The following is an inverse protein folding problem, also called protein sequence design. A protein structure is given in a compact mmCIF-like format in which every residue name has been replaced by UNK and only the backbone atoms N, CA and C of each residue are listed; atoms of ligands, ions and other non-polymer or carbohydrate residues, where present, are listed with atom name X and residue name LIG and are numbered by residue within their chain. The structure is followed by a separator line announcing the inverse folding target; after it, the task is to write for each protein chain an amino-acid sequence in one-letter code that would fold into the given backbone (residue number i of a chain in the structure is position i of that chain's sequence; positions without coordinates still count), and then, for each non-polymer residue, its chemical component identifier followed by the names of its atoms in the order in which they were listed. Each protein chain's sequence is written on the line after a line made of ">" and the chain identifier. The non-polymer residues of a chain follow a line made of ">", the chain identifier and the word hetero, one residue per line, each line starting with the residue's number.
data_IF_417163662387
#
_entry.id   IF_417163662387
#
_cell.length_a   1.000
_cell.length_b   1.000
_cell.length_c   1.000
_cell.angle_alpha   90.00
_cell.angle_beta   90.00
_cell.angle_gamma   90.00
#
_symmetry.space_group_name_H-M   'P 1'
#
loop_
_entity.id
_entity.type
_entity.pdbx_description
1 polymer ?
#
# COMPACT_ATOMS: atom_id res chain seq x y z
N UNK A 1 28.22 -2.59 2.15
CA UNK A 1 27.70 -1.37 2.98
C UNK A 1 26.16 -1.51 1.82
N UNK A 2 24.94 -1.35 2.80
CA UNK A 2 23.56 -1.15 1.78
C UNK A 2 23.26 0.44 2.59
N UNK A 3 22.84 1.30 1.52
CA UNK A 3 22.39 2.16 1.92
C UNK A 3 20.74 2.39 1.62
N UNK A 4 19.79 2.73 2.49
CA UNK A 4 18.05 3.19 2.05
C UNK A 4 18.03 4.08 2.44
N UNK A 5 17.27 4.63 1.33
CA UNK A 5 16.71 6.05 1.31
C UNK A 5 15.35 6.17 1.33
N UNK A 6 14.72 7.11 1.96
CA UNK A 6 13.35 7.33 2.65
C UNK A 6 13.13 8.47 3.05
N UNK A 7 11.84 9.06 2.55
CA UNK A 7 11.52 10.26 3.30
C UNK A 7 10.10 9.45 4.28
N UNK A 8 10.12 8.67 4.23
CA UNK A 8 9.12 8.12 5.18
C UNK A 8 9.02 6.72 6.67
N UNK A 9 10.25 6.95 7.03
CA UNK A 9 10.90 6.14 8.27
C UNK A 9 10.40 7.46 9.19
N UNK A 10 9.02 7.26 9.50
CA UNK A 10 8.17 7.16 10.24
C UNK A 10 6.71 6.38 10.39
N UNK A 11 5.78 6.87 10.66
CA UNK A 11 4.64 6.29 10.58
C UNK A 11 4.05 6.71 9.57
N UNK A 12 3.81 5.55 8.73
CA UNK A 12 3.78 5.53 7.06
C UNK A 12 3.43 4.44 6.17
N UNK A 13 2.90 4.08 5.60
CA UNK A 13 2.57 2.45 4.80
C UNK A 13 3.73 1.90 4.27
N UNK A 14 4.98 2.82 3.63
CA UNK A 14 6.30 2.24 3.42
C UNK A 14 7.42 1.72 4.94
N UNK A 15 7.19 1.88 6.05
CA UNK A 15 7.69 1.87 7.19
C UNK A 15 7.10 0.66 7.75
N UNK A 16 5.84 0.44 7.71
CA UNK A 16 4.47 -0.37 8.11
C UNK A 16 4.99 -1.81 7.35
N UNK A 17 5.39 -1.44 5.93
CA UNK A 17 5.89 -2.52 5.05
C UNK A 17 7.61 -3.28 5.37
N UNK A 18 8.37 -2.46 5.49
CA UNK A 18 9.89 -2.46 5.57
C UNK A 18 10.59 -2.76 7.38
N UNK A 19 9.56 -2.40 8.11
CA UNK A 19 9.96 -2.72 9.51
C UNK A 19 11.01 -3.73 10.14
N UNK A 20 10.42 -4.93 9.48
CA UNK A 20 10.93 -6.27 9.93
C UNK A 20 11.74 -6.69 8.93
N UNK A 21 12.14 -5.98 8.01
CA UNK A 21 13.56 -5.69 6.78
C UNK A 21 14.88 -5.49 7.50
N UNK A 22 14.37 -4.30 8.52
CA UNK A 22 15.66 -3.76 9.10
C UNK A 22 16.01 -4.93 10.32
N UNK A 23 15.06 -5.28 11.14
CA UNK A 23 15.38 -5.97 12.20
C UNK A 23 15.94 -7.32 11.54
N UNK A 24 15.46 -8.18 10.40
CA UNK A 24 15.99 -9.64 9.85
C UNK A 24 17.17 -9.30 9.37
N UNK A 25 17.62 -8.59 8.72
CA UNK A 25 18.74 -8.81 8.28
C UNK A 25 19.90 -9.27 8.71
N UNK A 26 20.84 -9.97 8.15
CA UNK A 26 22.04 -10.33 9.15
C UNK A 26 23.11 -9.60 9.15
N UNK A 27 23.12 -8.82 9.99
CA UNK A 27 24.30 -8.03 10.25
C UNK A 27 25.62 -8.25 10.03
N UNK A 28 25.93 -9.79 10.14
CA UNK A 28 27.21 -10.19 9.62
C UNK A 28 27.59 -10.22 8.19
N UNK A 29 26.97 -10.06 7.25
CA UNK A 29 27.06 -9.57 6.15
C UNK A 29 26.81 -8.40 5.40
N UNK A 30 25.97 -7.32 6.35
CA UNK A 30 25.58 -6.50 5.51
C UNK A 30 25.74 -4.99 6.76
N UNK A 31 26.40 -4.07 6.50
CA UNK A 31 26.25 -2.31 7.28
C UNK A 31 25.02 -1.98 6.46
N UNK A 32 23.87 -1.76 7.62
CA UNK A 32 23.25 -0.72 6.90
C UNK A 32 22.78 0.78 7.42
N UNK A 33 23.09 1.25 6.19
CA UNK A 33 23.14 2.80 6.50
C UNK A 33 21.82 3.11 5.84
N UNK A 34 21.17 3.98 6.82
CA UNK A 34 19.57 4.68 6.57
C UNK A 34 19.57 5.95 6.82
N UNK A 35 19.00 7.00 5.37
CA UNK A 35 19.38 8.49 4.82
C UNK A 35 17.52 8.72 4.72
N UNK A 36 17.27 9.73 5.78
CA UNK A 36 16.19 10.23 5.69
C UNK A 36 16.04 11.63 5.56
N UNK A 37 15.03 11.15 4.42
CA UNK A 37 14.46 12.93 3.77
C UNK A 37 13.82 13.61 3.75
N UNK A 38 13.05 13.22 5.44
CA UNK A 38 11.98 14.26 5.81
C UNK A 38 12.40 14.10 7.50
N UNK A 39 12.49 14.91 8.36
CA UNK A 39 12.42 14.28 9.62
C UNK A 39 11.24 14.36 10.75
N UNK A 40 10.97 13.36 10.85
CA UNK A 40 9.61 13.23 11.65
C UNK A 40 10.34 12.38 12.81
N UNK A 41 10.13 13.17 14.08
CA UNK A 41 10.64 11.95 15.62
C UNK A 41 9.03 11.07 15.39
N UNK A 42 9.43 10.11 16.33
CA UNK A 42 8.35 9.22 16.66
C UNK A 42 8.95 7.54 16.97
N UNK A 43 8.06 6.65 17.41
CA UNK A 43 9.14 5.09 17.70
C UNK A 43 8.82 4.70 16.09
N UNK A 44 8.95 4.87 15.36
CA UNK A 44 8.99 4.17 14.15
C UNK A 44 10.38 4.67 13.61
N UNK A 45 10.23 5.88 13.56
CA UNK A 45 11.93 6.38 13.33
C UNK A 45 12.88 5.76 14.55
N UNK A 46 12.89 5.91 15.19
CA UNK A 46 13.21 5.29 16.19
C UNK A 46 13.91 3.61 16.23
N UNK A 47 12.69 2.92 15.56
CA UNK A 47 12.86 1.60 15.23
C UNK A 47 13.78 1.68 13.93
N UNK A 48 14.00 2.19 12.83
CA UNK A 48 14.95 2.25 11.94
C UNK A 48 16.57 2.22 12.41
N UNK A 49 16.38 3.86 13.25
CA UNK A 49 17.81 4.11 14.39
C UNK A 49 18.55 3.04 14.75
N UNK A 50 17.85 2.25 15.37
CA UNK A 50 18.57 1.12 16.30
C UNK A 50 18.59 -0.08 15.83
N UNK A 51 17.88 -0.28 14.65
CA UNK A 51 18.34 -1.16 13.80
C UNK A 51 19.19 -0.83 12.13
N UNK A 52 20.00 0.45 12.37
CA UNK A 52 20.67 0.77 11.22
C UNK A 52 22.24 0.70 12.20
N UNK A 53 23.56 0.58 11.36
CA UNK A 53 24.71 0.85 11.43
C UNK A 53 24.68 2.38 12.00
N UNK A 54 24.51 3.36 10.96
CA UNK A 54 24.25 4.34 10.86
C UNK A 54 23.03 5.18 10.21
N UNK A 55 22.38 6.30 10.68
CA UNK A 55 21.42 7.29 10.55
C UNK A 55 21.73 8.26 10.41
N UNK A 56 21.41 8.89 9.30
CA UNK A 56 21.72 10.05 9.02
C UNK A 56 20.09 11.26 8.34
N UNK A 57 20.27 12.27 8.87
CA UNK A 57 18.85 13.24 8.69
C UNK A 57 19.38 13.96 7.33
N UNK A 58 18.87 13.84 5.99
CA UNK A 58 19.15 14.63 4.80
C UNK A 58 18.18 15.95 4.85
N UNK A 59 17.01 15.80 5.85
CA UNK A 59 16.38 17.00 5.80
C UNK A 59 17.07 18.48 5.68
N UNK A 60 16.71 19.56 4.88
CA UNK A 60 16.99 20.71 4.63
C UNK A 60 18.78 20.61 4.93
N UNK A 61 19.44 19.78 4.29
CA UNK A 61 20.42 19.72 3.68
C UNK A 61 21.11 19.89 2.03
N UNK A 62 21.94 21.04 2.14
CA UNK A 62 22.46 21.34 0.83
C UNK A 62 22.70 19.79 -0.33
N UNK A 63 22.30 20.05 -1.41
CA UNK A 63 22.39 18.43 -2.33
C UNK A 63 23.82 18.32 -2.27
N UNK A 64 25.09 18.94 -2.77
CA UNK A 64 26.18 18.98 -2.65
C UNK A 64 26.78 18.05 -1.45
N UNK A 65 26.60 18.88 0.07
CA UNK A 65 27.21 18.48 0.99
C UNK A 65 26.52 16.72 1.13
N UNK A 66 25.27 16.87 1.23
CA UNK A 66 24.90 15.12 0.80
C UNK A 66 25.56 14.33 0.25
N UNK A 67 25.98 14.83 -1.23
CA UNK A 67 26.12 13.82 -2.12
C UNK A 67 27.99 13.53 -1.95
N UNK A 68 28.84 14.57 -1.05
CA UNK A 68 29.78 14.52 -0.42
C UNK A 68 30.10 13.37 0.41
N UNK A 69 28.82 13.65 1.49
CA UNK A 69 28.55 12.79 2.32
C UNK A 69 28.91 11.23 1.76
N UNK A 70 27.56 11.16 0.89
CA UNK A 70 27.43 10.05 0.51
C UNK A 70 28.88 8.84 -0.39
N UNK A 71 29.54 9.81 -1.05
CA UNK A 71 30.95 9.19 -1.39
C UNK A 71 31.60 8.77 -0.71
N UNK A 72 31.89 9.72 0.94
CA UNK A 72 32.68 9.15 1.91
C UNK A 72 32.16 8.21 2.15
N UNK A 73 31.06 7.33 2.03
CA UNK A 73 30.30 6.35 2.37
C UNK A 73 31.19 4.92 1.60
N UNK A 74 30.92 4.93 0.42
CA UNK A 74 31.30 3.83 -0.60
C UNK A 74 30.25 2.81 -0.21
N UNK A 75 29.09 3.09 -0.31
CA UNK A 75 28.10 2.13 -0.56
C UNK A 75 27.87 1.04 -1.76
N UNK A 76 27.96 -0.21 -1.48
CA UNK A 76 27.83 -1.28 -2.50
C UNK A 76 26.63 -0.87 -3.09
N UNK A 77 25.09 -0.93 -2.56
CA UNK A 77 24.39 -0.65 -3.10
C UNK A 77 23.43 0.58 -2.96
N UNK A 78 22.48 1.31 -3.25
CA UNK A 78 21.83 2.27 -2.75
C UNK A 78 20.30 1.87 -3.03
N UNK A 79 19.28 1.50 -1.91
CA UNK A 79 17.72 1.66 -2.30
C UNK A 79 17.02 2.58 -2.40
N UNK A 80 16.26 3.19 -3.20
CA UNK A 80 15.23 3.87 -3.20
C UNK A 80 14.11 3.41 -2.85
N UNK A 81 13.36 3.63 -1.40
CA UNK A 81 12.27 3.66 -1.03
C UNK A 81 11.26 4.78 -1.23
N UNK A 82 11.36 5.58 -1.44
CA UNK A 82 10.41 6.31 -2.23
C UNK A 82 9.57 6.72 -3.46
N UNK A 83 11.36 6.75 -4.74
CA UNK A 83 11.32 7.06 -6.22
C UNK A 83 10.41 8.72 -5.80
N UNK A 84 9.16 9.04 -7.05
CA UNK A 84 8.50 9.78 -6.97
C UNK A 84 7.88 9.85 -6.31
N UNK A 85 7.52 9.88 -4.98
CA UNK A 85 6.95 10.40 -4.26
C UNK A 85 7.19 11.57 -3.47
N UNK A 86 6.17 11.95 -2.28
CA UNK A 86 6.42 12.95 -1.23
C UNK A 86 7.94 13.29 -0.41
N UNK A 87 8.84 14.41 -0.42
CA UNK A 87 9.95 13.97 0.23
C UNK A 87 11.14 13.33 -0.42
N UNK A 88 10.86 12.54 -1.42
CA UNK A 88 11.96 11.82 -1.86
C UNK A 88 13.23 13.12 -2.07
N UNK A 89 14.16 12.46 -2.06
CA UNK A 89 15.76 12.86 -3.15
C UNK A 89 15.99 11.65 -3.95
N UNK A 90 15.19 11.67 -4.91
CA UNK A 90 16.00 10.72 -5.74
C UNK A 90 16.62 10.82 -6.89
N UNK A 91 16.94 12.56 -6.94
CA UNK A 91 17.64 13.35 -7.97
C UNK A 91 19.49 12.70 -7.29
N UNK A 92 19.57 12.46 -6.22
CA UNK A 92 20.92 12.15 -5.55
C UNK A 92 21.55 10.82 -6.56
N UNK A 93 20.57 10.05 -6.81
CA UNK A 93 20.70 9.24 -7.51
C UNK A 93 21.40 9.39 -9.26
N UNK A 94 21.01 10.23 -9.37
CA UNK A 94 22.15 10.81 -10.60
C UNK A 94 23.64 11.22 -10.68
N UNK A 95 24.10 11.33 -9.41
CA UNK A 95 25.36 10.78 -8.70
C UNK A 95 25.81 9.38 -8.82
N UNK A 96 27.38 9.16 -8.86
CA UNK A 96 27.74 7.67 -8.59
C UNK A 96 28.08 7.40 -7.28
N UNK A 97 27.05 7.50 -6.59
CA UNK A 97 26.36 7.62 -4.65
C UNK A 97 26.89 5.71 -4.13
N UNK A 98 26.55 5.37 -5.53
CA UNK A 98 26.66 3.18 -4.91
C UNK A 98 27.24 2.74 -6.00
N UNK A 99 27.36 1.33 -5.97
CA UNK A 99 27.78 0.79 -7.11
C UNK A 99 26.72 0.24 -7.98
N UNK A 100 25.64 0.11 -7.21
CA UNK A 100 24.47 -0.85 -7.33
C UNK A 100 22.93 0.37 -6.72
N UNK A 101 22.12 1.20 -7.37
CA UNK A 101 20.95 1.51 -7.54
C UNK A 101 19.67 0.55 -8.04
N UNK A 102 18.74 0.74 -6.49
CA UNK A 102 17.79 -0.01 -6.68
C UNK A 102 16.33 1.08 -6.57
N UNK A 103 15.51 0.63 -7.26
CA UNK A 103 14.19 1.40 -6.79
C UNK A 103 13.41 0.55 -6.17
N UNK A 104 12.66 0.59 -5.14
CA UNK A 104 11.53 -0.41 -4.15
C UNK A 104 10.69 0.15 -3.65
N UNK A 105 9.98 -0.46 -3.88
CA UNK A 105 8.37 0.07 -2.97
C UNK A 105 7.69 1.02 -2.74
N UNK A 106 8.06 2.50 -2.85
CA UNK A 106 7.49 3.20 -2.15
C UNK A 106 6.85 3.47 -3.92
N UNK A 107 7.77 3.76 -4.75
CA UNK A 107 6.79 4.35 -6.23
C UNK A 107 6.45 3.33 -7.11
N UNK A 108 5.26 2.79 -7.42
CA UNK A 108 4.88 1.45 -8.34
C UNK A 108 5.19 1.91 -10.04
N UNK A 109 6.26 2.04 -10.28
CA UNK A 109 6.16 2.05 -11.56
C UNK A 109 8.28 1.81 -11.70
N UNK A 110 8.39 2.21 -13.49
CA UNK A 110 9.52 2.65 -13.67
C UNK A 110 9.73 4.13 -13.32
N UNK A 111 11.14 3.96 -12.73
CA UNK A 111 11.98 5.64 -12.97
C UNK A 111 12.00 6.32 -14.11
N UNK A 112 11.73 5.67 -15.14
CA UNK A 112 12.17 6.34 -16.56
C UNK A 112 13.63 7.11 -16.86
N UNK A 113 14.56 6.71 -16.35
CA UNK A 113 15.95 7.09 -16.06
C UNK A 113 17.04 5.94 -15.91
N UNK A 114 18.24 5.83 -16.71
CA UNK A 114 19.58 4.94 -16.59
C UNK A 114 20.38 5.10 -15.63
N UNK A 115 19.63 6.21 -14.15
CA UNK A 115 20.25 6.11 -13.17
C UNK A 115 20.37 5.07 -12.23
N UNK A 116 19.43 4.36 -12.35
CA UNK A 116 18.32 3.10 -11.48
C UNK A 116 18.94 1.76 -12.70
N UNK A 117 20.02 1.10 -11.55
CA UNK A 117 20.24 -0.64 -12.90
C UNK A 117 18.95 -1.10 -12.42
N UNK A 118 18.33 -1.26 -11.23
CA UNK A 118 17.35 -2.30 -11.24
C UNK A 118 15.75 -1.68 -10.35
N UNK A 119 15.04 -2.48 -10.55
CA UNK A 119 13.66 -2.47 -9.79
C UNK A 119 13.25 -3.80 -9.33
N UNK A 120 12.92 -3.91 -8.03
CA UNK A 120 12.67 -5.01 -7.38
C UNK A 120 11.19 -4.96 -7.53
N UNK A 121 10.39 -6.41 -7.85
CA UNK A 121 9.27 -6.54 -8.61
C UNK A 121 9.06 -8.13 -8.35
N UNK A 122 7.91 -8.47 -8.51
CA UNK A 122 7.51 -9.84 -9.19
C UNK A 122 6.99 -10.20 -10.05
N UNK A 123 6.75 -11.62 -10.92
CA UNK A 123 6.63 -11.99 -12.15
C UNK A 123 5.18 -11.76 -12.54
N UNK A 124 4.07 -11.31 -11.13
CA UNK A 124 2.71 -10.86 -10.93
C UNK A 124 2.46 -9.63 -11.63
N UNK A 125 3.48 -8.56 -10.92
CA UNK A 125 3.34 -7.04 -10.90
C UNK A 125 4.07 -6.23 -12.57
N UNK A 126 5.33 -7.29 -12.93
CA UNK A 126 5.72 -6.79 -14.28
C UNK A 126 6.57 -8.55 -14.73
N UNK A 127 5.40 -8.85 -15.72
CA UNK A 127 5.75 -9.95 -16.44
C UNK A 127 6.42 -9.72 -17.54
N UNK A 128 7.09 -10.55 -17.87
CA UNK A 128 8.21 -10.69 -18.79
C UNK A 128 8.21 -9.64 -20.27
N UNK A 129 6.34 -9.82 -20.68
CA UNK A 129 5.93 -9.53 -21.58
C UNK A 129 5.85 -7.19 -21.24
N UNK A 130 6.04 -7.30 -20.52
CA UNK A 130 6.35 -6.12 -19.85
C UNK A 130 8.03 -5.43 -19.43
N UNK A 131 8.81 -6.16 -19.83
CA UNK A 131 9.95 -5.68 -19.66
C UNK A 131 11.01 -4.44 -20.22
N UNK A 132 10.04 -4.18 -21.39
CA UNK A 132 10.53 -2.99 -22.51
C UNK A 132 9.74 -1.95 -22.10
N UNK A 133 9.16 -1.91 -21.04
CA UNK A 133 8.24 -0.53 -21.02
C UNK A 133 8.97 0.06 -19.33
N UNK A 134 10.17 -0.25 -18.96
CA UNK A 134 11.02 -0.15 -17.64
C UNK A 134 12.54 0.15 -18.48
N UNK A 135 13.02 1.41 -17.56
CA UNK A 135 14.69 1.35 -17.88
C UNK A 135 15.64 0.82 -16.94
N UNK A 136 14.65 0.32 -15.67
CA UNK A 136 15.67 -0.59 -15.05
C UNK A 136 15.80 -2.15 -15.22
N UNK A 137 17.01 -2.72 -15.30
CA UNK A 137 16.40 -4.77 -15.18
C UNK A 137 15.67 -4.75 -13.77
N UNK A 138 14.50 -5.48 -13.83
CA UNK A 138 13.72 -6.11 -13.18
C UNK A 138 14.43 -7.45 -12.52
N UNK A 139 14.46 -6.96 -10.89
CA UNK A 139 14.28 -8.26 -10.45
C UNK A 139 13.20 -8.88 -9.95
N UNK A 140 13.08 -10.11 -10.10
CA UNK A 140 11.83 -10.54 -9.36
C UNK A 140 12.11 -11.29 -8.16
N UNK A 141 11.30 -10.76 -7.01
CA UNK A 141 10.96 -11.50 -5.61
C UNK A 141 10.30 -12.94 -5.94
N UNK A 142 10.71 -14.15 -4.82
CA UNK A 142 9.88 -14.88 -5.70
C UNK A 142 8.31 -15.34 -5.40
N UNK A 143 7.79 -14.82 -4.19
CA UNK A 143 6.54 -14.82 -3.87
C UNK A 143 5.60 -13.02 -4.59
N UNK A 144 5.52 -12.53 -3.63
CA UNK A 144 5.71 -10.90 -3.98
C UNK A 144 6.39 -10.15 -3.99
N UNK A 145 6.46 -8.88 -4.23
CA UNK A 145 7.42 -7.83 -3.90
C UNK A 145 7.76 -6.99 -2.97
N UNK A 146 6.24 -7.31 -2.62
CA UNK A 146 6.09 -6.07 -1.06
C UNK A 146 6.19 -7.20 0.02
N UNK A 147 7.36 -6.89 0.79
CA UNK A 147 7.26 -7.12 2.45
C UNK A 147 6.14 -6.82 2.98
N UNK A 148 5.96 -7.77 4.19
CA UNK A 148 4.79 -8.00 5.08
C UNK A 148 5.26 -8.03 6.43
N UNK A 149 4.97 -7.70 7.64
CA UNK A 149 5.10 -7.74 8.55
C UNK A 149 4.30 -8.41 9.47
N UNK A 150 4.23 -9.46 10.09
CA UNK A 150 3.50 -10.19 10.56
C UNK A 150 2.96 -9.30 12.25
N UNK A 151 1.71 -9.07 12.66
CA UNK A 151 0.95 -8.39 13.82
C UNK A 151 1.23 -9.91 15.29
N UNK A 152 1.88 -8.75 15.89
CA UNK A 152 1.97 -9.58 17.04
C UNK A 152 1.13 -9.90 19.05
N UNK A 153 -0.21 -9.43 17.67
CA UNK A 153 -1.35 -9.53 18.51
C UNK A 153 -2.53 -10.27 18.08
N UNK A 154 -3.44 -10.45 18.96
CA UNK A 154 -4.72 -11.04 18.97
C UNK A 154 -6.04 -9.89 18.28
N UNK A 155 -6.03 -10.17 17.13
CA UNK A 155 -7.31 -9.58 16.40
C UNK A 155 -8.83 -9.30 16.70
N UNK A 156 -9.11 -10.83 17.76
CA UNK A 156 -10.15 -10.55 18.34
C UNK A 156 -11.01 -9.47 18.93
N UNK A 157 -11.62 -8.66 18.05
CA UNK A 157 -12.53 -7.69 18.31
C UNK A 157 -13.83 -8.16 17.69
N UNK A 158 -14.92 -7.15 18.17
CA UNK A 158 -16.53 -6.99 17.89
C UNK A 158 -16.74 -5.57 17.42
N UNK A 159 -17.52 -5.34 16.49
CA UNK A 159 -18.28 -4.06 15.72
C UNK A 159 -18.52 -3.18 16.84
N UNK A 160 -18.91 -3.41 18.03
CA UNK A 160 -19.20 -2.51 18.97
C UNK A 160 -18.01 -1.63 19.70
N UNK A 161 -16.94 -2.11 19.29
CA UNK A 161 -15.84 -1.62 20.06
C UNK A 161 -15.80 -0.74 19.32
N UNK A 162 -15.91 -0.45 17.84
CA UNK A 162 -15.64 0.22 16.48
C UNK A 162 -16.98 1.27 16.49
N UNK A 163 -18.06 1.24 16.59
CA UNK A 163 -19.53 1.74 17.27
C UNK A 163 -19.92 1.36 15.57
N UNK A 164 -19.69 0.17 15.22
CA UNK A 164 -20.50 -0.55 14.05
C UNK A 164 -21.65 -1.00 14.31
N UNK A 165 -22.36 -0.99 13.72
CA UNK A 165 -23.76 -2.24 13.59
C UNK A 165 -23.78 -3.73 13.40
N UNK A 166 -24.01 -4.78 14.00
CA UNK A 166 -23.68 -5.97 14.41
C UNK A 166 -24.48 -6.64 13.00
N UNK A 167 -25.72 -6.47 12.51
CA UNK A 167 -27.06 -6.76 11.76
C UNK A 167 -26.66 -6.62 10.64
N UNK A 168 -25.39 -6.10 10.12
CA UNK A 168 -25.44 -6.41 8.60
C UNK A 168 -24.48 -6.48 7.89
N UNK A 169 -24.14 -6.59 6.36
CA UNK A 169 -22.87 -6.77 6.15
C UNK A 169 -22.03 -5.45 5.62
N UNK A 170 -20.74 -5.38 5.99
CA UNK A 170 -20.29 -4.24 5.57
C UNK A 170 -19.25 -4.94 4.28
N UNK A 171 -18.83 -3.97 3.65
CA UNK A 171 -18.09 -3.52 2.76
C UNK A 171 -16.77 -2.84 2.88
N UNK A 172 -15.78 -2.70 2.95
CA UNK A 172 -14.56 -1.96 3.84
C UNK A 172 -13.46 -1.57 2.55
N UNK A 173 -13.22 -0.36 2.60
CA UNK A 173 -12.51 0.37 1.30
C UNK A 173 -12.03 1.76 2.04
N UNK A 174 -10.62 1.66 2.52
CA UNK A 174 -10.17 2.40 3.43
C UNK A 174 -8.66 3.40 2.37
N UNK A 175 -8.68 2.77 1.35
CA UNK A 175 -7.98 3.43 0.06
C UNK A 175 -8.22 5.27 -0.03
N UNK A 176 -7.54 6.23 -0.48
CA UNK A 176 -7.53 7.51 -0.31
C UNK A 176 -8.76 7.79 -1.50
N UNK A 177 -9.42 8.66 -1.27
CA UNK A 177 -10.36 9.05 -2.04
C UNK A 177 -9.90 9.27 -3.33
N UNK A 178 -8.80 9.98 -3.57
CA UNK A 178 -8.22 10.08 -5.22
C UNK A 178 -7.94 8.82 -5.52
N UNK A 179 -8.30 7.72 -5.25
CA UNK A 179 -8.01 6.26 -5.67
C UNK A 179 -8.93 6.10 -6.63
N UNK A 180 -10.60 6.30 -5.41
CA UNK A 180 -11.76 5.98 -5.95
C UNK A 180 -12.38 6.67 -7.11
N UNK A 181 -12.19 6.28 -8.40
CA UNK A 181 -12.64 6.93 -9.26
C UNK A 181 -14.27 6.72 -9.28
N UNK A 182 -14.79 7.83 -9.99
CA UNK A 182 -16.43 7.57 -10.28
C UNK A 182 -17.01 6.38 -10.64
N UNK A 183 -16.47 5.91 -11.81
CA UNK A 183 -17.07 3.86 -12.47
C UNK A 183 -16.91 3.42 -10.97
N UNK A 184 -15.75 3.30 -10.24
CA UNK A 184 -15.67 2.32 -9.68
C UNK A 184 -16.73 2.45 -8.26
N UNK A 185 -16.57 3.71 -8.10
CA UNK A 185 -17.75 3.93 -6.98
C UNK A 185 -19.34 4.10 -7.08
N UNK A 186 -19.60 4.39 -8.03
CA UNK A 186 -20.81 3.94 -9.56
C UNK A 186 -20.88 2.38 -9.54
N UNK A 187 -20.02 1.28 -9.59
CA UNK A 187 -20.16 -0.24 -9.58
C UNK A 187 -20.86 -0.18 -7.41
N UNK A 188 -20.27 -0.27 -6.69
CA UNK A 188 -20.23 -0.13 -5.70
C UNK A 188 -21.95 0.51 -5.05
N UNK A 189 -22.37 1.07 -5.35
CA UNK A 189 -23.54 1.86 -5.19
C UNK A 189 -24.84 1.17 -5.86
N UNK A 190 -24.51 1.01 -7.10
CA UNK A 190 -25.10 0.03 -7.47
C UNK A 190 -25.54 -1.36 -7.17
N UNK A 191 -24.12 -2.01 -6.84
CA UNK A 191 -24.57 -3.09 -5.94
C UNK A 191 -25.28 -3.20 -4.52
N UNK A 192 -24.71 -2.16 -3.44
CA UNK A 192 -25.75 -1.69 -2.36
C UNK A 192 -26.81 -1.72 -2.64
N UNK A 193 -27.18 -0.99 -3.54
CA UNK A 193 -28.98 -0.11 -3.85
C UNK A 193 -29.71 -1.38 -4.22
N UNK A 194 -29.11 -2.75 -4.37
CA UNK A 194 -29.71 -4.23 -4.24
C UNK A 194 -29.90 -4.74 -2.91
N UNK A 195 -29.82 -4.73 -2.29
CA UNK A 195 -29.65 -5.03 -0.70
C UNK A 195 -29.45 -4.23 0.61
N UNK A 196 -30.71 -4.33 0.98
CA UNK A 196 -31.04 -3.47 2.25
C UNK A 196 -30.24 -3.77 3.59
N UNK A 197 -29.36 -4.64 3.92
CA UNK A 197 -28.46 -4.78 4.92
C UNK A 197 -27.13 -5.09 4.64
N UNK A 198 -26.69 -4.52 2.93
CA UNK A 198 -25.34 -4.42 2.69
C UNK A 198 -24.78 -2.84 2.78
N UNK A 199 -23.60 -2.53 3.41
CA UNK A 199 -23.13 -1.23 3.70
C UNK A 199 -21.50 -1.13 3.47
N UNK A 200 -21.30 0.19 2.70
CA UNK A 200 -20.11 0.41 2.47
C UNK A 200 -18.69 1.35 3.06
N UNK A 201 -17.92 0.91 4.57
CA UNK A 201 -17.30 1.83 5.06
C UNK A 201 -15.97 2.38 4.13
N UNK A 202 -16.24 3.74 4.74
CA UNK A 202 -15.13 4.54 3.79
C UNK A 202 -14.21 4.94 5.22
N UNK A 203 -12.64 5.33 5.20
CA UNK A 203 -12.16 5.84 6.02
C UNK A 203 -11.86 7.52 5.55
N UNK A 204 -12.91 8.42 5.98
CA UNK A 204 -12.95 9.82 5.82
C UNK A 204 -13.27 10.80 6.32
N UNK A 205 -12.67 11.53 6.60
CA UNK A 205 -12.83 12.39 8.27
C UNK A 205 -13.29 13.98 7.71
N UNK A 206 -12.84 14.19 6.29
CA UNK A 206 -13.04 15.54 5.82
C UNK A 206 -14.25 16.12 5.18
N UNK A 207 -15.01 17.05 5.96
CA UNK A 207 -16.43 17.20 5.86
C UNK A 207 -16.76 17.69 4.39
N UNK A 208 -15.80 18.44 3.67
CA UNK A 208 -16.37 18.72 2.20
C UNK A 208 -16.12 17.64 0.93
N UNK A 209 -15.47 16.70 1.84
CA UNK A 209 -15.11 15.50 1.07
C UNK A 209 -16.51 14.37 1.16
N UNK A 210 -16.86 14.22 2.08
CA UNK A 210 -18.76 14.01 2.66
C UNK A 210 -19.95 14.19 2.24
N UNK A 211 -19.30 15.96 1.61
CA UNK A 211 -20.65 16.17 1.12
C UNK A 211 -20.76 16.40 0.24
N UNK A 212 -19.00 16.59 -0.73
CA UNK A 212 -19.47 15.98 -2.66
C UNK A 212 -19.62 14.70 -2.82
N UNK A 213 -19.53 13.91 -2.16
CA UNK A 213 -20.32 12.41 -2.59
C UNK A 213 -21.55 12.31 -2.04
N UNK A 214 -22.19 13.41 -1.04
CA UNK A 214 -23.68 13.64 -0.96
C UNK A 214 -24.58 13.96 -2.44
N UNK A 215 -23.56 15.03 -2.73
CA UNK A 215 -23.83 15.46 -4.02
C UNK A 215 -23.88 14.62 -5.11
N UNK A 216 -22.68 14.15 -5.42
CA UNK A 216 -22.66 12.72 -5.84
C UNK A 216 -23.67 11.91 -5.84
N UNK A 217 -24.16 10.94 -4.83
CA UNK A 217 -25.36 10.50 -4.66
C UNK A 217 -26.40 10.79 -5.24
N UNK A 218 -26.81 11.89 -4.52
CA UNK A 218 -27.88 12.48 -5.12
C UNK A 218 -28.23 12.91 -6.58
N UNK A 219 -27.69 13.39 -7.19
CA UNK A 219 -27.50 13.42 -8.86
C UNK A 219 -27.39 12.01 -9.34
N UNK A 220 -26.85 10.84 -8.98
CA UNK A 220 -26.88 9.60 -9.62
C UNK A 220 -28.05 9.20 -8.81
N UNK A 221 -29.08 9.37 -7.98
CA UNK A 221 -29.99 8.55 -7.22
C UNK A 221 -29.73 7.74 -6.36
N UNK A 222 -28.47 7.50 -5.78
CA UNK A 222 -27.94 6.79 -5.16
C UNK A 222 -28.26 7.02 -3.76
N UNK A 223 -28.16 5.83 -2.59
CA UNK A 223 -28.81 5.61 -0.82
C UNK A 223 -27.27 6.21 -0.26
N UNK A 224 -27.18 7.70 -0.27
CA UNK A 224 -26.25 8.23 0.79
C UNK A 224 -26.03 7.20 2.19
N UNK A 225 -26.88 7.02 2.45
CA UNK A 225 -26.90 6.25 4.08
C UNK A 225 -26.39 4.94 4.20
N UNK A 226 -25.99 4.62 3.05
CA UNK A 226 -25.59 3.09 2.37
C UNK A 226 -23.92 3.25 2.98
N UNK A 227 -23.52 4.47 3.25
CA UNK A 227 -21.75 4.78 3.40
C UNK A 227 -21.64 5.11 4.88
N UNK A 228 -21.12 4.04 5.52
CA UNK A 228 -20.37 4.23 6.70
C UNK A 228 -19.27 5.01 6.80
N UNK A 229 -19.22 6.53 7.38
CA UNK A 229 -17.92 7.10 7.63
C UNK A 229 -16.89 7.13 8.74
N UNK A 230 -15.89 6.61 8.30
CA UNK A 230 -15.24 6.34 10.11
C UNK A 230 -13.98 7.04 9.52
N UNK A 231 -13.32 7.77 10.55
CA UNK A 231 -12.52 8.58 11.12
C UNK A 231 -10.81 7.48 10.91
N UNK A 232 -9.61 8.56 10.50
CA UNK A 232 -8.63 7.65 10.77
C UNK A 232 -8.25 7.45 12.21
N UNK A 233 -7.51 6.62 13.03
CA UNK A 233 -7.36 6.10 14.11
C UNK A 233 -5.58 5.02 13.90
N UNK A 234 -5.45 5.14 15.00
CA UNK A 234 -3.99 4.50 15.05
C UNK A 234 -4.18 3.00 13.93
N UNK A 235 -2.67 2.74 13.41
CA UNK A 235 -2.63 2.11 12.48
C UNK A 235 -2.87 0.70 13.26
N UNK A 236 -2.65 0.03 14.32
CA UNK A 236 -3.26 -1.26 15.24
C UNK A 236 -4.64 -1.45 15.07
N UNK A 237 -4.70 -0.30 15.85
CA UNK A 237 -6.52 -0.08 16.11
C UNK A 237 -7.01 -0.44 14.67
N UNK A 238 -6.31 0.02 13.75
CA UNK A 238 -7.13 0.17 12.25
C UNK A 238 -7.51 -0.99 11.90
N UNK A 239 -6.41 -2.24 12.15
CA UNK A 239 -6.36 -3.32 11.46
C UNK A 239 -7.25 -4.12 11.86
N UNK A 240 -7.20 -4.15 13.44
CA UNK A 240 -8.44 -4.66 14.65
C UNK A 240 -10.35 -4.21 13.90
N UNK A 241 -10.10 -2.95 13.35
CA UNK A 241 -11.34 -2.37 12.99
C UNK A 241 -11.62 -2.89 11.63
N UNK A 242 -10.76 -3.28 10.80
CA UNK A 242 -10.86 -3.94 9.66
C UNK A 242 -11.85 -5.45 9.82
N UNK A 243 -10.74 -6.16 10.38
CA UNK A 243 -11.56 -7.40 10.73
C UNK A 243 -12.66 -7.27 11.24
N UNK A 244 -13.60 -6.51 11.21
CA UNK A 244 -14.83 -6.77 11.41
C UNK A 244 -15.44 -6.75 10.28
N UNK A 245 -14.86 -6.17 8.96
CA UNK A 245 -15.36 -6.13 8.03
C UNK A 245 -15.77 -7.87 7.34
N UNK A 246 -16.55 -7.66 6.51
CA UNK A 246 -17.16 -8.94 5.80
C UNK A 246 -16.13 -9.20 4.58
N UNK A 247 -15.90 -8.06 3.80
CA UNK A 247 -15.18 -8.23 2.36
C UNK A 247 -14.51 -6.91 2.36
N UNK A 248 -13.67 -6.68 1.74
CA UNK A 248 -12.73 -5.26 1.37
C UNK A 248 -12.77 -5.36 -0.15
N UNK A 249 -13.29 -4.64 -0.62
CA UNK A 249 -13.15 -4.02 -1.97
C UNK A 249 -11.64 -3.13 -2.11
N UNK A 250 -11.21 -3.44 -3.22
CA UNK A 250 -9.75 -2.42 -4.01
C UNK A 250 -10.31 -1.65 -5.02
N UNK A 251 -9.25 -0.58 -5.15
CA UNK A 251 -9.71 0.28 -5.83
C UNK A 251 -9.14 -0.06 -7.13
N UNK A 252 -9.36 1.01 -8.56
CA UNK A 252 -8.77 0.66 -9.90
C UNK A 252 -8.57 2.22 -10.50
N UNK A 253 -7.95 2.43 -11.63
CA UNK A 253 -6.50 1.46 -11.96
C UNK A 253 -5.45 1.57 -10.34
N UNK A 254 -5.66 2.68 -9.59
CA UNK A 254 -4.62 2.08 -8.87
C UNK A 254 -5.06 1.65 -7.22
N UNK A 255 -4.64 0.36 -7.68
CA UNK A 255 -4.67 -0.86 -6.10
C UNK A 255 -4.46 0.02 -4.84
N UNK A 256 -4.86 -0.55 -3.77
CA UNK A 256 -4.65 -0.29 -2.37
C UNK A 256 -3.43 -0.48 -1.52
N UNK A 257 -2.48 -1.58 -2.52
CA UNK A 257 -1.11 -1.26 -1.74
C UNK A 257 -1.21 -1.88 -0.65
N UNK A 258 -0.53 -1.33 0.79
CA UNK A 258 -0.67 -1.65 1.75
C UNK A 258 -2.07 -1.70 2.39
N UNK A 259 -2.71 -1.00 2.04
CA UNK A 259 -4.12 -1.39 2.59
C UNK A 259 -4.72 -2.46 1.91
N UNK A 260 -4.23 -3.15 1.10
CA UNK A 260 -4.69 -4.75 0.88
C UNK A 260 -3.74 -5.85 1.58
N UNK A 261 -2.53 -5.62 1.56
CA UNK A 261 -1.93 -6.14 2.26
C UNK A 261 -2.57 -6.44 4.25
N UNK A 262 -2.52 -5.15 4.68
CA UNK A 262 -4.00 -5.14 5.76
C UNK A 262 -5.04 -5.69 6.09
N UNK A 263 -5.44 -5.79 5.08
CA UNK A 263 -7.09 -6.46 4.98
C UNK A 263 -6.45 -8.22 4.62
N UNK A 264 -5.75 -8.42 3.95
CA UNK A 264 -5.72 -10.12 3.94
C UNK A 264 -4.82 -10.34 4.66
N UNK A 265 -3.60 -9.97 5.27
CA UNK A 265 -2.22 -10.56 6.14
C UNK A 265 -2.70 -10.36 7.60
N UNK A 266 -2.98 -8.94 7.69
CA UNK A 266 -3.11 -8.62 9.01
C UNK A 266 -4.67 -8.42 9.52
N UNK A 267 -5.55 -8.25 8.79
CA UNK A 267 -6.93 -8.13 9.07
C UNK A 267 -7.57 -9.66 9.14
N UNK A 268 -7.09 -10.58 7.73
CA UNK A 268 -7.79 -11.80 7.85
C UNK A 268 -9.17 -11.11 7.20
N UNK A 269 -9.32 -10.44 6.42
CA UNK A 269 -10.43 -9.67 5.93
C UNK A 269 -10.37 -10.41 4.18
N UNK A 270 -10.92 -10.90 3.80
CA UNK A 270 -11.06 -11.37 1.71
C UNK A 270 -11.27 -9.94 1.12
N UNK A 271 -10.51 -10.40 -0.16
CA UNK A 271 -10.35 -8.68 -0.73
C UNK A 271 -10.83 -9.50 -2.26
N UNK A 272 -11.65 -8.24 -2.94
CA UNK A 272 -11.94 -8.50 -4.11
C UNK A 272 -10.88 -7.70 -4.75
N UNK A 273 -10.36 -7.80 -6.22
CA UNK A 273 -9.80 -6.63 -7.08
C UNK A 273 -9.91 -6.72 -8.29
N UNK A 274 -9.84 -5.95 -8.92
CA UNK A 274 -9.57 -5.44 -10.37
C UNK A 274 -8.28 -5.09 -11.16
N UNK A 275 -7.51 -6.24 -11.72
CA UNK A 275 -6.55 -6.03 -12.01
C UNK A 275 -6.28 -5.73 -13.22
N UNK A 276 -4.95 -4.59 -13.72
CA UNK A 276 -4.38 -3.97 -14.62
C UNK A 276 -3.47 -4.31 -15.40
N UNK A 277 -3.33 -3.27 -16.42
CA UNK A 277 -1.42 -3.47 -16.90
C UNK A 277 -0.89 -2.57 -16.15
N UNK A 278 -0.72 -1.61 -15.55
CA UNK A 278 0.18 -0.61 -14.64
C UNK A 278 0.90 -1.51 -13.98
N UNK A 279 2.04 -1.44 -12.95
CA UNK A 279 2.55 -1.93 -12.02
C UNK A 279 1.73 -1.62 -11.23
N UNK A 280 1.19 -0.35 -10.62
CA UNK A 280 -0.20 0.33 -9.44
C UNK A 280 -1.13 -0.62 -9.42
N UNK A 281 -1.84 -1.16 -10.75
CA UNK A 281 -3.15 -1.68 -10.92
C UNK A 281 -2.97 -3.29 -11.11
N UNK A 282 -1.93 -3.97 -10.62
CA UNK A 282 -1.10 -5.27 -10.31
C UNK A 282 -0.93 -5.42 -8.42
N UNK A 283 -0.50 -4.83 -7.89
CA UNK A 283 0.13 -5.11 -6.85
C UNK A 283 -1.00 -6.24 -5.72
N UNK A 284 -2.55 -5.41 -5.88
CA UNK A 284 -2.94 -7.01 -5.44
C UNK A 284 -3.29 -8.31 -5.85
N UNK A 285 -2.85 -8.62 -7.28
CA UNK A 285 -2.90 -9.12 -8.22
C UNK A 285 -1.61 -9.82 -7.18
N UNK A 286 -0.48 -9.45 -7.37
CA UNK A 286 0.47 -10.19 -6.68
C UNK A 286 0.11 -10.81 -4.62
N UNK A 287 -0.33 -9.69 -4.43
CA UNK A 287 -0.68 -10.17 -3.07
C UNK A 287 -1.70 -11.01 -2.71
N UNK A 288 -2.77 -11.38 -3.60
CA UNK A 288 -3.74 -12.21 -3.53
C UNK A 288 -3.58 -13.65 -4.24
N UNK A 289 -2.17 -13.45 -5.24
CA UNK A 289 -1.82 -14.64 -6.00
C UNK A 289 -1.03 -15.73 -4.97
N UNK A 290 -0.08 -14.43 -3.83
CA UNK A 290 0.81 -15.01 -2.83
C UNK A 290 0.04 -15.81 -1.51
N UNK A 291 -1.25 -15.35 -1.84
CA UNK A 291 -2.22 -15.70 -0.76
C UNK A 291 -3.00 -16.84 -0.84
N UNK A 292 -2.85 -17.24 -2.24
CA UNK A 292 -3.87 -18.71 -2.98
C UNK A 292 -5.07 -18.19 -3.30
N UNK A 293 -5.54 -16.88 -2.96
CA UNK A 293 -6.59 -16.30 -3.25
C UNK A 293 -7.04 -15.87 -4.94
N UNK A 294 -6.50 -16.73 -5.85
CA UNK A 294 -6.60 -15.66 -6.84
C UNK A 294 -8.12 -16.09 -7.84
N UNK A 295 -8.78 -16.50 -6.68
CA UNK A 295 -10.79 -16.19 -7.57
C UNK A 295 -10.98 -15.31 -6.98
N UNK A 296 -10.53 -14.35 -5.88
CA UNK A 296 -11.21 -12.63 -5.56
C UNK A 296 -10.88 -11.99 -6.86
N UNK A 297 -9.94 -12.33 -7.93
CA UNK A 297 -9.60 -11.44 -9.17
C UNK A 297 -10.13 -11.26 -10.07
N UNK A 298 -10.26 -9.94 -10.44
CA UNK A 298 -11.38 -10.08 -11.52
C UNK A 298 -10.28 -8.75 -12.66
N UNK A 299 -11.10 -8.90 -14.07
CA UNK A 299 -10.08 -8.25 -14.68
C UNK A 299 -10.92 -7.39 -15.74
N UNK A 300 -12.15 -7.11 -15.21
CA UNK A 300 -13.25 -6.19 -16.17
C UNK A 300 -14.35 -5.55 -14.80
N UNK A 301 -14.64 -4.11 -15.20
CA UNK A 301 -15.87 -3.91 -14.30
C UNK A 301 -17.02 -4.96 -13.70
N UNK A 302 -17.26 -5.43 -14.97
CA UNK A 302 -18.92 -6.32 -15.20
C UNK A 302 -18.60 -7.60 -14.01
N UNK A 303 -17.20 -8.14 -14.05
CA UNK A 303 -16.82 -9.04 -13.47
C UNK A 303 -16.84 -8.73 -11.66
N UNK A 304 -15.95 -7.86 -11.58
CA UNK A 304 -15.83 -6.78 -10.72
C UNK A 304 -16.91 -6.80 -9.80
N UNK A 305 -18.04 -6.46 -10.32
CA UNK A 305 -19.46 -6.08 -9.91
C UNK A 305 -20.41 -7.32 -9.23
N UNK A 306 -20.53 -8.39 -10.25
CA UNK A 306 -20.86 -9.72 -10.35
C UNK A 306 -19.92 -10.26 -8.93
N UNK A 307 -18.93 -10.05 -9.19
CA UNK A 307 -18.16 -11.02 -7.96
C UNK A 307 -18.48 -10.18 -6.19
N UNK A 308 -18.82 -8.69 -6.18
CA UNK A 308 -18.93 -8.02 -5.19
C UNK A 308 -20.76 -8.85 -5.11
N UNK A 309 -21.57 -8.90 -5.64
CA UNK A 309 -22.86 -8.90 -5.58
C UNK A 309 -23.01 -10.41 -5.40
N UNK A 310 -21.70 -11.43 -5.65
CA UNK A 310 -22.02 -13.14 -5.65
C UNK A 310 -21.87 -13.16 -3.99
N UNK A 311 -20.92 -12.45 -3.18
CA UNK A 311 -20.67 -12.52 -2.07
C UNK A 311 -21.33 -11.68 -0.85
N UNK A 312 -22.03 -11.06 -1.35
CA UNK A 312 -23.36 -10.43 -0.78
C UNK A 312 -24.23 -10.92 -0.48
N UNK A 313 -24.46 -12.11 -1.28
CA UNK A 313 -25.12 -12.90 -1.35
C UNK A 313 -25.01 -14.47 -0.74
N UNK A 314 -23.83 -14.47 -1.22
CA UNK A 314 -23.21 -15.98 -0.48
C UNK A 314 -22.61 -15.67 0.48
N UNK A 315 -22.64 -15.11 1.64
CA UNK A 315 -21.75 -15.03 2.97
C UNK A 315 -20.85 -15.91 3.94
N UNK A 316 -21.28 -17.06 3.29
CA UNK A 316 -20.54 -18.51 3.83
C UNK A 316 -19.82 -19.09 2.93
N UNK A 317 -19.63 -18.50 2.08
CA UNK A 317 -18.19 -18.53 0.74
C UNK A 317 -16.96 -18.05 1.15
N UNK A 318 -17.50 -16.56 2.23
CA UNK A 318 -16.19 -15.99 3.10
C UNK A 318 -15.64 -16.83 3.83
N UNK A 319 -15.80 -17.52 4.65
CA UNK A 319 -15.31 -18.07 5.79
C UNK A 319 -14.88 -19.29 4.94
#
# INVERSE_FOLDING_TARGET
>A
RVGYFSGDFRDHAVFHLIQDLFTNIDKSKFEIYSYSSFKKEGKERNKIIENSEKFFDLDNQPDDEIVKLLLKHNLDIAIDLSGYTKHNKSHLFEYKISKIKINFLGYPGTMGTSKYDYILADSKIIPKEYFNFYSEKIIHMPETYQPHSPIPFDIKCKRSDFNLPENIFILGCFSRIEKILPNIFDIWMNVLGKFEDVYLALCISNKNIKENLKIYCDKKKFNFNKIIFLDPIDHNENLKRISTFDLYLDTFPYNGHTGISDSLFQSCVPTISFTGKSFASRVSYSLLNSANLQKLLTYNEKDYAEMIEYYCINRKDLQ
#
